data_IF_027523209735
#
_entry.id   IF_027523209735
#
_cell.length_a   1.000
_cell.length_b   1.000
_cell.length_c   1.000
_cell.angle_alpha   90.00
_cell.angle_beta   90.00
_cell.angle_gamma   90.00
#
_symmetry.space_group_name_H-M   'P 1'
#
loop_
_entity.id
_entity.type
_entity.pdbx_description
1 polymer ?
2 non-polymer ?
3 non-polymer ?
4 non-polymer ?
5 water ?
#
# COMPACT_ATOMS: atom_id res chain seq x y z
N UNK A 4 -8.91 28.68 -20.25
CA UNK A 4 -10.00 27.69 -20.15
C UNK A 4 -9.39 26.31 -19.94
N UNK A 5 -8.44 26.01 -20.82
CA UNK A 5 -7.66 24.79 -20.75
C UNK A 5 -6.98 24.65 -19.38
N UNK A 6 -6.53 25.75 -18.80
CA UNK A 6 -5.80 25.67 -17.53
C UNK A 6 -6.67 25.11 -16.40
N UNK A 7 -7.94 25.54 -16.32
CA UNK A 7 -8.81 24.99 -15.28
C UNK A 7 -9.05 23.52 -15.54
N UNK A 8 -9.28 23.15 -16.80
CA UNK A 8 -9.74 21.80 -17.10
C UNK A 8 -8.61 20.78 -16.96
N UNK A 9 -7.41 21.16 -17.41
CA UNK A 9 -6.23 20.32 -17.23
C UNK A 9 -6.00 20.02 -15.75
N UNK A 10 -6.14 21.03 -14.90
CA UNK A 10 -5.97 20.80 -13.47
C UNK A 10 -7.07 19.95 -12.90
N UNK A 11 -8.29 20.18 -13.37
CA UNK A 11 -9.44 19.42 -12.89
C UNK A 11 -9.31 17.96 -13.26
N UNK A 12 -8.93 17.69 -14.49
CA UNK A 12 -8.73 16.32 -14.94
C UNK A 12 -7.64 15.64 -14.12
N UNK A 13 -6.50 16.34 -13.91
CA UNK A 13 -5.40 15.73 -13.17
C UNK A 13 -5.83 15.40 -11.75
N UNK A 14 -6.50 16.34 -11.10
CA UNK A 14 -6.98 16.12 -9.74
C UNK A 14 -7.95 14.96 -9.73
N UNK A 15 -8.85 14.89 -10.72
CA UNK A 15 -9.81 13.80 -10.77
C UNK A 15 -9.13 12.48 -11.06
N UNK A 16 -8.12 12.50 -11.93
CA UNK A 16 -7.36 11.29 -12.22
C UNK A 16 -6.64 10.79 -10.97
N UNK A 17 -6.05 11.68 -10.19
CA UNK A 17 -5.46 11.24 -8.94
C UNK A 17 -6.51 10.54 -8.08
N UNK A 18 -7.72 11.11 -8.00
CA UNK A 18 -8.76 10.51 -7.16
C UNK A 18 -9.15 9.13 -7.73
N UNK A 19 -9.11 8.96 -9.05
CA UNK A 19 -9.54 7.70 -9.64
C UNK A 19 -8.47 6.62 -9.47
N UNK A 20 -7.19 6.99 -9.58
CA UNK A 20 -6.12 6.04 -9.30
C UNK A 20 -6.32 5.42 -7.92
N UNK A 21 -6.60 6.25 -6.92
CA UNK A 21 -6.89 5.74 -5.58
C UNK A 21 -8.16 4.89 -5.56
N UNK A 22 -9.27 5.44 -6.06
CA UNK A 22 -10.55 4.75 -5.90
C UNK A 22 -10.53 3.37 -6.56
N UNK A 23 -9.87 3.26 -7.72
CA UNK A 23 -9.95 2.01 -8.47
C UNK A 23 -9.27 0.85 -7.76
N UNK A 24 -8.29 1.11 -6.88
CA UNK A 24 -7.59 0.05 -6.17
C UNK A 24 -8.04 -0.09 -4.72
N UNK A 25 -9.09 0.61 -4.31
CA UNK A 25 -9.39 0.72 -2.88
C UNK A 25 -9.90 -0.59 -2.29
N UNK A 26 -10.55 -1.41 -3.11
CA UNK A 26 -11.06 -2.72 -2.66
C UNK A 26 -9.92 -3.72 -2.52
N UNK A 27 -8.97 -3.72 -3.45
CA UNK A 27 -7.78 -4.52 -3.27
C UNK A 27 -7.01 -4.10 -2.01
N UNK A 28 -6.96 -2.79 -1.69
CA UNK A 28 -6.17 -2.37 -0.54
C UNK A 28 -6.88 -2.76 0.76
N UNK A 29 -8.21 -2.76 0.77
CA UNK A 29 -8.92 -3.25 1.94
C UNK A 29 -8.59 -4.71 2.19
N UNK A 30 -8.67 -5.53 1.14
CA UNK A 30 -8.29 -6.93 1.23
C UNK A 30 -6.87 -7.08 1.78
N UNK A 31 -5.91 -6.36 1.19
CA UNK A 31 -4.53 -6.49 1.64
C UNK A 31 -4.36 -6.03 3.08
N UNK A 32 -5.07 -4.98 3.49
CA UNK A 32 -4.94 -4.55 4.88
C UNK A 32 -5.46 -5.63 5.81
N UNK A 33 -6.57 -6.27 5.44
CA UNK A 33 -7.14 -7.33 6.27
C UNK A 33 -6.20 -8.53 6.34
N UNK A 34 -5.54 -8.87 5.23
CA UNK A 34 -4.60 -9.98 5.25
C UNK A 34 -3.39 -9.65 6.13
N UNK A 35 -2.89 -8.42 6.03
CA UNK A 35 -1.77 -7.99 6.87
C UNK A 35 -2.16 -8.03 8.33
N UNK A 36 -3.36 -7.57 8.67
CA UNK A 36 -3.82 -7.65 10.05
C UNK A 36 -3.92 -9.10 10.53
N UNK A 37 -4.28 -10.02 9.64
CA UNK A 37 -4.40 -11.42 10.04
C UNK A 37 -3.03 -11.99 10.39
N UNK A 38 -2.04 -11.77 9.52
CA UNK A 38 -0.76 -12.37 9.77
C UNK A 38 -0.08 -11.64 10.93
N UNK A 39 -0.43 -10.38 11.14
CA UNK A 39 0.05 -9.66 12.31
C UNK A 39 -0.47 -10.29 13.60
N UNK A 40 -1.78 -10.61 13.65
CA UNK A 40 -2.31 -11.26 14.85
C UNK A 40 -1.72 -12.67 15.01
N UNK A 41 -1.52 -13.39 13.89
CA UNK A 41 -0.94 -14.74 13.94
C UNK A 41 0.44 -14.71 14.58
N UNK A 42 1.34 -13.88 14.05
CA UNK A 42 2.71 -13.88 14.55
C UNK A 42 2.84 -13.20 15.89
N UNK A 43 1.92 -12.30 16.22
CA UNK A 43 1.90 -11.70 17.54
C UNK A 43 1.58 -12.76 18.59
N UNK A 44 0.62 -13.65 18.29
CA UNK A 44 0.37 -14.78 19.17
C UNK A 44 1.62 -15.63 19.31
N UNK A 45 2.34 -15.87 18.21
CA UNK A 45 3.37 -16.88 18.25
C UNK A 45 4.72 -16.34 18.74
N UNK A 46 5.02 -15.06 18.50
CA UNK A 46 6.30 -14.47 18.87
C UNK A 46 6.18 -13.30 19.85
N UNK A 47 4.95 -12.89 20.18
CA UNK A 47 4.71 -11.75 21.05
C UNK A 47 4.90 -10.44 20.32
N UNK A 48 4.48 -9.36 20.98
CA UNK A 48 4.77 -8.01 20.54
C UNK A 48 5.35 -7.30 21.75
N UNK A 49 6.63 -6.97 21.69
CA UNK A 49 7.33 -6.33 22.80
C UNK A 49 7.71 -4.93 22.38
N UNK A 50 7.39 -3.94 23.21
CA UNK A 50 7.71 -2.56 22.89
C UNK A 50 9.13 -2.18 23.31
N UNK A 51 9.73 -2.93 24.24
CA UNK A 51 11.09 -2.71 24.71
C UNK A 51 12.03 -3.79 24.19
N UNK A 52 13.27 -3.37 23.90
CA UNK A 52 14.32 -4.29 23.50
C UNK A 52 14.44 -5.42 24.49
N UNK A 53 14.56 -6.65 23.97
CA UNK A 53 14.68 -7.82 24.82
C UNK A 53 15.61 -8.81 24.14
N UNK A 54 15.96 -9.84 24.88
CA UNK A 54 16.84 -10.89 24.40
C UNK A 54 15.98 -12.08 24.01
N UNK A 55 16.17 -12.59 22.81
CA UNK A 55 15.40 -13.76 22.37
C UNK A 55 16.08 -15.00 22.95
N UNK A 56 15.58 -16.17 22.53
CA UNK A 56 16.04 -17.44 23.10
C UNK A 56 17.51 -17.67 22.82
N UNK A 57 17.95 -17.36 21.60
CA UNK A 57 19.37 -17.41 21.25
C UNK A 57 20.19 -16.28 21.90
N UNK A 58 19.59 -15.45 22.76
CA UNK A 58 20.33 -14.39 23.42
C UNK A 58 20.52 -13.11 22.62
N UNK A 59 19.88 -12.97 21.47
CA UNK A 59 20.11 -11.79 20.63
C UNK A 59 19.10 -10.69 20.91
N UNK A 60 19.52 -9.44 20.70
CA UNK A 60 18.63 -8.33 20.97
C UNK A 60 17.58 -8.23 19.89
N UNK A 61 16.32 -8.16 20.31
CA UNK A 61 15.19 -8.07 19.38
C UNK A 61 14.14 -7.12 19.96
N UNK A 62 13.14 -6.79 19.14
CA UNK A 62 12.06 -5.89 19.55
C UNK A 62 10.83 -6.19 18.70
N UNK A 63 9.68 -5.69 19.14
CA UNK A 63 8.50 -5.77 18.31
C UNK A 63 8.06 -7.22 18.23
N UNK A 64 7.71 -7.65 17.02
CA UNK A 64 7.29 -9.04 16.78
C UNK A 64 8.52 -9.78 16.22
N UNK A 65 9.38 -10.26 17.12
CA UNK A 65 10.59 -10.98 16.76
C UNK A 65 11.52 -10.30 15.79
N UNK A 66 11.58 -8.97 15.78
CA UNK A 66 12.49 -8.27 14.87
C UNK A 66 13.89 -8.27 15.47
N UNK A 67 14.80 -9.02 14.83
CA UNK A 67 16.18 -9.11 15.24
C UNK A 67 16.92 -7.82 14.94
N UNK A 68 17.56 -7.27 15.95
CA UNK A 68 18.22 -5.99 15.79
C UNK A 68 19.70 -6.15 15.44
N UNK A 69 20.36 -7.13 16.06
CA UNK A 69 21.78 -7.40 15.86
C UNK A 69 22.11 -8.70 16.56
N UNK A 70 23.09 -9.41 16.02
CA UNK A 70 23.68 -10.54 16.73
C UNK A 70 24.88 -10.13 17.61
N UNK A 71 25.34 -8.88 17.53
CA UNK A 71 26.35 -8.43 18.49
C UNK A 71 25.81 -8.54 19.91
N UNK A 72 26.64 -8.94 20.90
CA UNK A 72 26.18 -8.86 22.29
C UNK A 72 26.45 -7.47 22.84
N UNK A 73 25.91 -6.47 22.17
CA UNK A 73 26.05 -5.07 22.53
C UNK A 73 24.67 -4.40 22.49
N UNK A 74 24.18 -3.98 23.65
CA UNK A 74 22.96 -3.19 23.70
C UNK A 74 23.10 -1.89 22.93
N UNK A 75 24.29 -1.27 22.96
CA UNK A 75 24.46 -0.03 22.21
C UNK A 75 24.27 -0.27 20.73
N UNK A 76 24.83 -1.36 20.21
CA UNK A 76 24.64 -1.73 18.82
C UNK A 76 23.16 -1.95 18.51
N UNK A 77 22.45 -2.59 19.42
CA UNK A 77 21.02 -2.83 19.22
C UNK A 77 20.27 -1.50 19.13
N UNK A 78 20.52 -0.58 20.09
CA UNK A 78 19.83 0.70 20.09
C UNK A 78 20.11 1.49 18.82
N UNK A 79 21.33 1.38 18.29
CA UNK A 79 21.66 2.14 17.09
C UNK A 79 20.95 1.57 15.87
N UNK A 80 20.89 0.24 15.74
CA UNK A 80 20.10 -0.37 14.67
C UNK A 80 18.62 0.00 14.78
N UNK A 81 18.08 -0.02 16.00
CA UNK A 81 16.69 0.38 16.22
C UNK A 81 16.43 1.82 15.79
N UNK A 82 17.27 2.76 16.23
CA UNK A 82 17.09 4.15 15.85
C UNK A 82 17.10 4.30 14.33
N UNK A 83 17.96 3.53 13.65
CA UNK A 83 18.03 3.62 12.19
C UNK A 83 16.79 3.04 11.53
N UNK A 84 16.30 1.91 12.04
CA UNK A 84 15.10 1.32 11.46
C UNK A 84 13.89 2.21 11.66
N UNK A 85 13.77 2.84 12.83
CA UNK A 85 12.55 3.58 13.16
C UNK A 85 12.64 5.04 12.70
N UNK A 86 13.82 5.62 12.69
CA UNK A 86 13.99 7.01 12.31
C UNK A 86 13.83 7.99 13.44
N UNK A 87 14.06 7.57 14.68
CA UNK A 87 14.05 8.51 15.79
C UNK A 87 14.90 7.92 16.92
N UNK A 88 15.20 8.76 17.92
CA UNK A 88 15.92 8.32 19.11
C UNK A 88 14.94 7.64 20.04
N UNK A 89 14.86 6.30 19.97
CA UNK A 89 13.84 5.54 20.69
C UNK A 89 14.23 5.20 22.11
N UNK A 90 15.50 5.35 22.45
CA UNK A 90 16.13 4.73 23.61
C UNK A 90 15.51 3.39 23.96
N UNK A 91 15.53 2.46 23.00
CA UNK A 91 15.14 1.08 23.26
C UNK A 91 13.66 0.82 23.42
N UNK A 92 12.79 1.77 23.11
CA UNK A 92 11.34 1.65 23.28
C UNK A 92 10.66 2.09 22.00
N UNK A 93 9.62 1.37 21.58
CA UNK A 93 8.85 1.77 20.42
C UNK A 93 7.39 1.68 20.76
N UNK A 94 6.56 2.22 19.87
CA UNK A 94 5.11 2.16 20.00
C UNK A 94 4.53 0.99 19.21
N UNK A 95 3.26 0.72 19.46
CA UNK A 95 2.58 -0.33 18.74
C UNK A 95 2.67 -0.09 17.24
N UNK A 96 2.42 1.15 16.81
CA UNK A 96 2.36 1.40 15.38
C UNK A 96 3.73 1.27 14.75
N UNK A 97 4.78 1.58 15.51
CA UNK A 97 6.13 1.39 15.00
C UNK A 97 6.46 -0.08 14.86
N UNK A 98 6.02 -0.91 15.81
CA UNK A 98 6.22 -2.34 15.73
C UNK A 98 5.46 -2.92 14.55
N UNK A 99 4.27 -2.37 14.26
CA UNK A 99 3.50 -2.84 13.11
C UNK A 99 4.19 -2.50 11.81
N UNK A 100 4.83 -1.34 11.73
CA UNK A 100 5.51 -0.99 10.50
C UNK A 100 6.74 -1.87 10.32
N UNK A 101 7.52 -2.03 11.39
CA UNK A 101 8.62 -2.98 11.38
C UNK A 101 8.13 -4.36 10.95
N UNK A 102 7.02 -4.84 11.53
CA UNK A 102 6.52 -6.15 11.16
C UNK A 102 6.16 -6.22 9.67
N UNK A 103 5.45 -5.19 9.15
CA UNK A 103 5.10 -5.22 7.74
C UNK A 103 6.35 -5.27 6.89
N UNK A 104 7.41 -4.58 7.30
CA UNK A 104 8.64 -4.64 6.54
C UNK A 104 9.25 -6.03 6.59
N UNK A 105 9.25 -6.68 7.76
CA UNK A 105 9.77 -8.05 7.84
C UNK A 105 8.93 -9.04 7.03
N UNK A 106 7.61 -8.83 6.94
CA UNK A 106 6.78 -9.72 6.14
C UNK A 106 7.16 -9.60 4.67
N UNK A 107 7.28 -8.36 4.19
CA UNK A 107 7.67 -8.12 2.81
C UNK A 107 9.03 -8.74 2.53
N UNK A 108 9.96 -8.65 3.50
CA UNK A 108 11.27 -9.24 3.28
C UNK A 108 11.20 -10.75 3.29
N UNK A 109 10.40 -11.34 4.19
CA UNK A 109 10.19 -12.78 4.20
C UNK A 109 9.64 -13.27 2.85
N UNK A 110 8.63 -12.57 2.33
CA UNK A 110 8.06 -12.96 1.04
C UNK A 110 9.12 -12.87 -0.05
N UNK A 111 9.88 -11.76 -0.06
CA UNK A 111 10.93 -11.61 -1.08
C UNK A 111 11.93 -12.74 -1.00
N UNK A 112 12.34 -13.12 0.23
CA UNK A 112 13.26 -14.23 0.38
C UNK A 112 12.65 -15.55 -0.06
N UNK A 113 11.37 -15.76 0.24
CA UNK A 113 10.68 -16.98 -0.17
C UNK A 113 10.72 -17.12 -1.69
N UNK A 114 10.45 -16.02 -2.39
CA UNK A 114 10.33 -16.05 -3.84
C UNK A 114 11.68 -16.11 -4.55
N UNK A 115 12.78 -15.81 -3.86
CA UNK A 115 14.14 -16.00 -4.35
C UNK A 115 14.63 -17.43 -4.16
N UNK A 116 13.95 -18.20 -3.33
CA UNK A 116 14.40 -19.54 -2.99
C UNK A 116 13.67 -20.56 -3.85
N UNK A 117 14.44 -21.30 -4.64
CA UNK A 117 13.86 -22.20 -5.64
C UNK A 117 13.04 -23.31 -4.99
N UNK A 118 13.42 -23.74 -3.79
CA UNK A 118 12.64 -24.75 -3.07
C UNK A 118 11.30 -24.18 -2.57
N UNK A 119 11.25 -22.90 -2.24
CA UNK A 119 10.08 -22.35 -1.56
C UNK A 119 9.10 -21.65 -2.49
N UNK A 120 9.58 -21.02 -3.55
CA UNK A 120 8.69 -20.23 -4.38
C UNK A 120 7.53 -21.01 -4.99
N UNK A 121 7.71 -22.23 -5.51
CA UNK A 121 6.55 -22.93 -6.08
C UNK A 121 5.51 -23.30 -5.05
N UNK A 122 5.96 -23.74 -3.88
CA UNK A 122 5.03 -24.09 -2.83
C UNK A 122 4.24 -22.84 -2.43
N UNK A 123 4.97 -21.76 -2.11
CA UNK A 123 4.32 -20.51 -1.73
C UNK A 123 3.30 -20.07 -2.77
N UNK A 124 3.69 -20.02 -4.05
CA UNK A 124 2.76 -19.54 -5.08
C UNK A 124 1.49 -20.38 -5.10
N UNK A 125 1.62 -21.69 -4.90
CA UNK A 125 0.47 -22.59 -4.98
C UNK A 125 -0.46 -22.45 -3.78
N UNK A 126 0.02 -21.87 -2.67
CA UNK A 126 -0.76 -21.83 -1.43
C UNK A 126 -1.80 -20.71 -1.48
N UNK A 127 -2.93 -20.92 -0.79
CA UNK A 127 -3.92 -19.86 -0.66
C UNK A 127 -3.48 -18.89 0.43
N UNK A 128 -4.24 -17.80 0.61
CA UNK A 128 -3.71 -16.68 1.38
C UNK A 128 -3.45 -17.07 2.82
N UNK A 129 -4.35 -17.86 3.41
CA UNK A 129 -4.15 -18.24 4.80
C UNK A 129 -2.96 -19.16 4.94
N UNK A 130 -2.80 -20.10 3.99
CA UNK A 130 -1.72 -21.07 4.10
C UNK A 130 -0.38 -20.41 3.82
N UNK A 131 -0.36 -19.39 2.95
CA UNK A 131 0.86 -18.62 2.78
C UNK A 131 1.33 -18.02 4.11
N UNK A 132 0.39 -17.59 4.95
CA UNK A 132 0.77 -17.08 6.26
C UNK A 132 1.45 -18.15 7.09
N UNK A 133 1.02 -19.40 6.97
CA UNK A 133 1.65 -20.47 7.73
C UNK A 133 3.10 -20.64 7.32
N UNK A 134 3.35 -20.54 6.01
CA UNK A 134 4.70 -20.71 5.53
C UNK A 134 5.58 -19.53 5.93
N UNK A 135 5.04 -18.32 5.87
CA UNK A 135 5.76 -17.15 6.34
C UNK A 135 6.06 -17.27 7.84
N UNK A 136 5.09 -17.74 8.60
CA UNK A 136 5.30 -18.01 10.03
C UNK A 136 6.52 -18.90 10.24
N UNK A 137 6.62 -19.99 9.48
CA UNK A 137 7.79 -20.85 9.64
C UNK A 137 9.07 -20.10 9.28
N UNK A 138 9.05 -19.29 8.23
CA UNK A 138 10.24 -18.53 7.88
C UNK A 138 10.64 -17.57 9.00
N UNK A 139 9.67 -16.90 9.63
CA UNK A 139 10.00 -16.06 10.78
C UNK A 139 10.73 -16.87 11.85
N UNK A 140 10.36 -18.14 12.01
CA UNK A 140 10.87 -18.91 13.15
C UNK A 140 12.28 -19.40 12.89
N UNK A 141 12.55 -19.89 11.67
CA UNK A 141 13.76 -20.65 11.41
C UNK A 141 14.50 -20.26 10.14
N UNK A 142 14.03 -19.27 9.39
CA UNK A 142 14.73 -18.81 8.22
C UNK A 142 14.37 -19.62 6.99
N UNK A 143 14.63 -19.02 5.81
CA UNK A 143 14.33 -19.68 4.53
C UNK A 143 15.01 -21.03 4.45
N UNK A 144 16.29 -21.08 4.80
CA UNK A 144 17.06 -22.31 4.67
C UNK A 144 16.50 -23.40 5.56
N UNK A 145 16.12 -23.05 6.79
CA UNK A 145 15.49 -24.04 7.65
C UNK A 145 14.21 -24.60 7.03
N UNK A 146 13.35 -23.71 6.54
CA UNK A 146 12.06 -24.17 6.00
C UNK A 146 12.28 -24.98 4.73
N UNK A 147 13.19 -24.54 3.86
CA UNK A 147 13.50 -25.27 2.64
C UNK A 147 13.99 -26.69 2.91
N UNK A 148 14.45 -26.99 4.12
CA UNK A 148 14.80 -28.36 4.41
C UNK A 148 13.64 -29.30 4.60
N UNK A 149 12.40 -28.81 4.58
CA UNK A 149 11.22 -29.64 4.82
C UNK A 149 10.72 -30.25 3.51
N UNK A 150 11.65 -30.91 2.82
CA UNK A 150 11.48 -31.17 1.40
C UNK A 150 10.24 -32.02 1.11
N UNK A 151 9.99 -33.05 1.92
CA UNK A 151 8.83 -33.92 1.65
C UNK A 151 7.52 -33.21 1.97
N UNK A 152 7.48 -32.49 3.07
CA UNK A 152 6.25 -31.82 3.49
C UNK A 152 5.87 -30.70 2.52
N UNK A 153 6.88 -29.96 2.04
CA UNK A 153 6.63 -28.92 1.05
C UNK A 153 5.98 -29.49 -0.20
N UNK A 154 6.47 -30.64 -0.67
CA UNK A 154 5.88 -31.27 -1.86
C UNK A 154 4.43 -31.62 -1.63
N UNK A 155 4.15 -32.19 -0.46
CA UNK A 155 2.77 -32.50 -0.12
C UNK A 155 1.91 -31.25 -0.02
N UNK A 156 2.48 -30.15 0.49
CA UNK A 156 1.71 -28.91 0.53
C UNK A 156 1.46 -28.41 -0.88
N UNK A 157 2.48 -28.43 -1.73
CA UNK A 157 2.29 -27.97 -3.11
C UNK A 157 1.19 -28.77 -3.81
N UNK A 158 1.06 -30.06 -3.46
CA UNK A 158 0.13 -30.98 -4.08
C UNK A 158 -1.20 -31.04 -3.35
N UNK A 159 -1.36 -30.28 -2.26
CA UNK A 159 -2.63 -30.10 -1.58
C UNK A 159 -3.04 -31.37 -0.83
N UNK A 160 -2.03 -32.13 -0.39
CA UNK A 160 -2.25 -33.30 0.44
C UNK A 160 -2.19 -32.88 1.90
N UNK A 161 -3.24 -32.18 2.32
CA UNK A 161 -3.17 -31.41 3.56
C UNK A 161 -2.96 -32.32 4.76
N UNK A 162 -3.72 -33.42 4.83
CA UNK A 162 -3.66 -34.28 6.01
C UNK A 162 -2.31 -34.99 6.12
N UNK A 163 -1.74 -35.42 4.99
CA UNK A 163 -0.42 -36.08 5.03
C UNK A 163 0.71 -35.08 5.37
N UNK A 164 0.72 -33.91 4.72
CA UNK A 164 1.64 -32.83 5.12
C UNK A 164 1.58 -32.59 6.62
N UNK A 165 0.38 -32.53 7.19
CA UNK A 165 0.25 -32.28 8.63
C UNK A 165 0.87 -33.40 9.45
N UNK A 166 0.59 -34.65 9.08
CA UNK A 166 1.21 -35.79 9.77
C UNK A 166 2.73 -35.67 9.72
N UNK A 167 3.27 -35.44 8.53
CA UNK A 167 4.72 -35.37 8.35
C UNK A 167 5.33 -34.18 9.07
N UNK A 168 4.66 -33.01 9.03
CA UNK A 168 5.23 -31.84 9.69
C UNK A 168 5.42 -32.07 11.17
N UNK A 169 4.53 -32.86 11.78
CA UNK A 169 4.60 -33.10 13.22
C UNK A 169 5.72 -34.07 13.62
N UNK A 170 6.46 -34.64 12.67
CA UNK A 170 7.52 -35.59 12.98
C UNK A 170 8.89 -34.95 12.97
N UNK A 171 8.94 -33.63 13.04
CA UNK A 171 10.16 -32.87 12.88
C UNK A 171 10.74 -32.47 14.23
N UNK A 172 12.01 -32.03 14.21
CA UNK A 172 12.58 -31.43 15.40
C UNK A 172 11.87 -30.12 15.72
N UNK A 173 11.55 -29.33 14.70
CA UNK A 173 10.69 -28.15 14.85
C UNK A 173 9.51 -28.38 15.79
N UNK A 174 8.70 -29.39 15.50
CA UNK A 174 7.53 -29.70 16.31
C UNK A 174 7.93 -30.10 17.73
N UNK A 175 8.95 -30.95 17.87
CA UNK A 175 9.44 -31.34 19.20
C UNK A 175 9.92 -30.14 20.01
N UNK A 176 10.67 -29.22 19.40
CA UNK A 176 11.22 -28.09 20.15
C UNK A 176 10.13 -27.07 20.51
N UNK A 177 9.16 -26.81 19.63
CA UNK A 177 8.10 -25.81 19.88
C UNK A 177 6.75 -26.35 19.43
N UNK A 178 6.19 -27.30 20.19
CA UNK A 178 5.00 -28.02 19.70
C UNK A 178 3.70 -27.22 19.74
N UNK A 179 3.55 -26.30 20.68
CA UNK A 179 2.30 -25.53 20.72
C UNK A 179 2.18 -24.66 19.48
N UNK A 180 3.23 -23.97 19.12
CA UNK A 180 3.22 -23.16 17.90
C UNK A 180 3.14 -24.04 16.66
N UNK A 181 3.89 -25.15 16.65
CA UNK A 181 3.88 -25.98 15.47
C UNK A 181 2.49 -26.57 15.25
N UNK A 182 1.82 -26.97 16.32
CA UNK A 182 0.43 -27.43 16.21
C UNK A 182 -0.45 -26.38 15.55
N UNK A 183 -0.36 -25.13 16.02
CA UNK A 183 -1.18 -24.07 15.44
C UNK A 183 -0.85 -23.86 13.98
N UNK A 184 0.45 -23.81 13.66
CA UNK A 184 0.88 -23.62 12.27
C UNK A 184 0.39 -24.76 11.40
N UNK A 185 0.50 -25.99 11.92
CA UNK A 185 0.09 -27.19 11.18
C UNK A 185 -1.41 -27.20 10.95
N UNK A 186 -2.20 -26.90 11.99
CA UNK A 186 -3.64 -26.76 11.79
C UNK A 186 -3.94 -25.75 10.67
N UNK A 187 -3.15 -24.68 10.59
CA UNK A 187 -3.40 -23.65 9.59
C UNK A 187 -3.14 -24.22 8.19
N UNK A 188 -2.01 -24.88 8.00
CA UNK A 188 -1.74 -25.61 6.77
C UNK A 188 -2.83 -26.62 6.45
N UNK A 189 -3.23 -27.42 7.45
CA UNK A 189 -4.16 -28.50 7.18
C UNK A 189 -5.53 -27.97 6.77
N UNK A 190 -6.04 -26.96 7.48
CA UNK A 190 -7.42 -26.51 7.27
C UNK A 190 -7.54 -25.31 6.35
N UNK A 191 -6.49 -24.50 6.23
CA UNK A 191 -6.64 -23.31 5.45
C UNK A 191 -7.50 -22.29 6.13
N UNK A 192 -7.64 -22.38 7.46
CA UNK A 192 -8.45 -21.50 8.28
C UNK A 192 -7.62 -20.96 9.43
N UNK A 193 -8.19 -19.97 10.12
CA UNK A 193 -7.60 -19.36 11.30
C UNK A 193 -8.07 -20.02 12.60
N UNK A 194 -8.58 -21.24 12.53
CA UNK A 194 -9.19 -21.91 13.68
C UNK A 194 -8.23 -22.05 14.86
N UNK A 195 -6.94 -22.26 14.59
CA UNK A 195 -5.99 -22.44 15.69
C UNK A 195 -5.62 -21.14 16.39
N UNK A 196 -6.02 -19.97 15.87
CA UNK A 196 -5.71 -18.68 16.47
C UNK A 196 -6.95 -17.92 16.92
N UNK A 197 -8.12 -18.19 16.36
CA UNK A 197 -9.34 -17.41 16.64
C UNK A 197 -9.60 -17.23 18.13
N UNK A 198 -9.63 -18.34 18.89
CA UNK A 198 -10.17 -18.32 20.25
C UNK A 198 -9.22 -17.60 21.20
N UNK A 199 -7.94 -17.81 21.01
CA UNK A 199 -6.96 -16.84 21.47
C UNK A 199 -7.39 -15.48 20.90
N UNK A 200 -7.09 -14.40 21.57
CA UNK A 200 -7.66 -13.16 21.03
C UNK A 200 -9.18 -12.99 21.09
N UNK A 201 -9.90 -13.80 21.88
CA UNK A 201 -11.33 -13.58 22.16
C UNK A 201 -12.16 -13.43 20.88
N UNK A 202 -11.67 -13.96 19.77
CA UNK A 202 -12.44 -14.02 18.51
C UNK A 202 -12.74 -12.63 17.92
N UNK A 203 -11.90 -11.63 18.22
CA UNK A 203 -12.03 -10.32 17.61
C UNK A 203 -11.29 -10.20 16.30
N UNK A 204 -10.41 -11.14 16.00
CA UNK A 204 -9.54 -11.04 14.84
C UNK A 204 -10.02 -11.97 13.74
N UNK A 205 -9.38 -11.84 12.58
CA UNK A 205 -9.60 -12.75 11.45
C UNK A 205 -10.99 -12.63 10.84
N UNK A 206 -11.67 -11.49 10.91
CA UNK A 206 -12.93 -11.35 10.15
C UNK A 206 -12.83 -10.19 9.20
N UNK A 216 -15.99 9.55 -30.56
CA UNK A 216 -16.30 9.24 -29.16
C UNK A 216 -15.89 10.37 -28.21
N UNK A 217 -15.01 11.28 -28.67
CA UNK A 217 -14.53 12.43 -27.88
C UNK A 217 -13.90 13.48 -28.80
N UNK A 218 -14.03 14.75 -28.42
CA UNK A 218 -13.63 15.82 -29.34
C UNK A 218 -12.13 16.09 -29.33
N UNK A 219 -11.69 16.84 -30.36
CA UNK A 219 -10.27 17.18 -30.49
C UNK A 219 -9.83 18.03 -29.31
N UNK A 220 -10.65 18.98 -28.88
CA UNK A 220 -10.25 19.82 -27.77
C UNK A 220 -10.26 19.05 -26.45
N UNK A 221 -11.19 18.11 -26.29
CA UNK A 221 -11.22 17.32 -25.07
C UNK A 221 -9.98 16.44 -24.98
N UNK A 222 -9.64 15.75 -26.07
CA UNK A 222 -8.42 14.96 -26.13
C UNK A 222 -7.22 15.79 -25.74
N UNK A 223 -7.15 17.04 -26.23
CA UNK A 223 -6.01 17.89 -25.95
C UNK A 223 -5.90 18.19 -24.46
N UNK A 224 -7.05 18.37 -23.81
CA UNK A 224 -7.04 18.65 -22.38
C UNK A 224 -6.63 17.41 -21.58
N UNK A 225 -7.06 16.23 -22.02
CA UNK A 225 -6.62 15.01 -21.34
C UNK A 225 -5.12 14.81 -21.51
N UNK A 226 -4.58 15.13 -22.70
CA UNK A 226 -3.14 15.02 -22.93
C UNK A 226 -2.40 15.95 -21.99
N UNK A 227 -2.88 17.19 -21.89
CA UNK A 227 -2.28 18.17 -20.99
C UNK A 227 -2.30 17.67 -19.55
N UNK A 228 -3.43 17.09 -19.11
CA UNK A 228 -3.49 16.55 -17.76
C UNK A 228 -2.54 15.37 -17.59
N UNK A 229 -2.46 14.51 -18.62
CA UNK A 229 -1.55 13.38 -18.61
C UNK A 229 -0.10 13.85 -18.43
N UNK A 230 0.30 14.92 -19.12
CA UNK A 230 1.63 15.46 -18.99
C UNK A 230 1.97 15.94 -17.58
N UNK A 231 0.98 16.27 -16.74
CA UNK A 231 1.30 16.66 -15.36
C UNK A 231 1.75 15.45 -14.53
N UNK A 232 1.31 14.26 -14.92
CA UNK A 232 1.85 13.00 -14.38
C UNK A 232 3.13 12.60 -15.10
N UNK A 233 3.10 12.56 -16.44
CA UNK A 233 4.25 12.21 -17.27
C UNK A 233 5.20 13.41 -17.38
N UNK A 234 5.87 13.71 -16.27
CA UNK A 234 6.67 14.93 -16.22
C UNK A 234 7.92 14.86 -17.09
N UNK A 235 8.48 13.66 -17.34
CA UNK A 235 9.63 13.61 -18.24
C UNK A 235 9.24 13.51 -19.70
N UNK A 236 7.95 13.50 -20.01
CA UNK A 236 7.53 13.43 -21.40
C UNK A 236 7.91 12.17 -22.14
N UNK A 237 8.14 11.04 -21.46
CA UNK A 237 8.41 9.82 -22.22
C UNK A 237 7.15 9.10 -22.66
N UNK A 238 5.97 9.70 -22.47
CA UNK A 238 4.72 9.10 -22.89
C UNK A 238 4.14 8.08 -21.94
N UNK A 239 4.72 7.92 -20.76
CA UNK A 239 4.21 6.94 -19.80
C UNK A 239 4.18 7.53 -18.40
N UNK A 240 3.30 6.98 -17.56
CA UNK A 240 3.28 7.30 -16.14
C UNK A 240 3.82 6.09 -15.43
N UNK A 241 4.88 6.31 -14.66
CA UNK A 241 5.52 5.28 -13.84
C UNK A 241 4.97 5.37 -12.43
N UNK A 242 5.26 4.33 -11.64
CA UNK A 242 4.89 4.33 -10.22
C UNK A 242 5.50 5.54 -9.53
N UNK A 243 6.76 5.87 -9.89
CA UNK A 243 7.48 6.98 -9.27
C UNK A 243 6.86 8.33 -9.65
N UNK A 244 6.44 8.48 -10.91
CA UNK A 244 5.76 9.70 -11.33
C UNK A 244 4.40 9.84 -10.66
N UNK A 245 3.69 8.72 -10.49
CA UNK A 245 2.41 8.78 -9.78
C UNK A 245 2.61 9.14 -8.32
N UNK A 246 3.64 8.57 -7.69
CA UNK A 246 3.91 8.90 -6.29
C UNK A 246 4.22 10.38 -6.12
N UNK A 247 4.98 10.95 -7.07
CA UNK A 247 5.34 12.36 -6.98
C UNK A 247 4.10 13.22 -6.98
N UNK A 248 3.12 12.89 -7.83
CA UNK A 248 1.89 13.66 -7.88
C UNK A 248 1.05 13.42 -6.63
N UNK A 249 0.90 12.16 -6.21
CA UNK A 249 0.05 11.90 -5.05
C UNK A 249 0.55 12.64 -3.82
N UNK A 250 1.88 12.67 -3.64
CA UNK A 250 2.45 13.33 -2.48
C UNK A 250 2.27 14.85 -2.54
N UNK A 251 2.58 15.48 -3.68
CA UNK A 251 2.35 16.91 -3.82
C UNK A 251 0.89 17.30 -3.58
N UNK A 252 -0.05 16.35 -3.62
CA UNK A 252 -1.45 16.59 -3.32
C UNK A 252 -1.85 16.10 -1.92
N UNK A 253 -0.88 15.84 -1.05
CA UNK A 253 -1.14 15.49 0.34
C UNK A 253 -1.42 14.04 0.64
N UNK A 254 -1.26 13.13 -0.31
CA UNK A 254 -1.30 11.70 -0.04
C UNK A 254 0.09 11.20 0.33
N UNK A 255 0.16 10.07 1.02
CA UNK A 255 1.45 9.39 1.22
C UNK A 255 1.27 7.90 0.99
N UNK A 256 0.96 7.50 -0.23
CA UNK A 256 0.90 6.07 -0.54
C UNK A 256 2.26 5.43 -0.39
N UNK A 257 2.25 4.17 0.04
CA UNK A 257 3.43 3.33 -0.02
C UNK A 257 3.73 2.94 -1.45
N UNK A 258 4.97 2.48 -1.66
CA UNK A 258 5.35 1.94 -2.95
C UNK A 258 4.37 0.86 -3.41
N UNK A 259 3.96 -0.02 -2.49
CA UNK A 259 3.09 -1.13 -2.85
C UNK A 259 1.72 -0.65 -3.33
N UNK A 260 1.18 0.36 -2.65
CA UNK A 260 -0.09 0.96 -3.08
C UNK A 260 0.04 1.61 -4.45
N UNK A 261 1.12 2.38 -4.64
CA UNK A 261 1.36 2.98 -5.94
C UNK A 261 1.49 1.93 -7.01
N UNK A 262 2.17 0.81 -6.71
CA UNK A 262 2.27 -0.25 -7.71
C UNK A 262 0.89 -0.83 -8.03
N UNK A 263 0.03 -0.96 -7.01
CA UNK A 263 -1.32 -1.48 -7.27
C UNK A 263 -2.15 -0.50 -8.10
N UNK A 264 -1.99 0.81 -7.87
CA UNK A 264 -2.73 1.76 -8.70
C UNK A 264 -2.29 1.63 -10.15
N UNK A 265 -0.98 1.56 -10.39
CA UNK A 265 -0.47 1.38 -11.75
C UNK A 265 -1.01 0.09 -12.36
N UNK A 266 -0.83 -1.03 -11.65
CA UNK A 266 -1.21 -2.33 -12.20
C UNK A 266 -2.69 -2.36 -12.58
N UNK A 267 -3.55 -1.71 -11.81
CA UNK A 267 -4.98 -1.82 -12.09
C UNK A 267 -5.37 -1.11 -13.38
N UNK A 268 -4.59 -0.13 -13.81
CA UNK A 268 -4.90 0.65 -15.01
C UNK A 268 -4.06 0.21 -16.20
N UNK A 269 -3.02 -0.60 -15.97
CA UNK A 269 -2.00 -0.97 -16.95
C UNK A 269 -2.49 -2.18 -17.73
N UNK A 270 -3.39 -1.90 -18.69
CA UNK A 270 -4.09 -2.95 -19.43
C UNK A 270 -3.15 -3.80 -20.25
N UNK A 271 -2.09 -3.24 -20.83
CA UNK A 271 -1.22 -4.10 -21.62
C UNK A 271 -0.10 -4.74 -20.79
N UNK A 272 -0.10 -4.56 -19.47
CA UNK A 272 0.84 -5.26 -18.62
C UNK A 272 2.30 -4.87 -18.76
N UNK A 273 2.62 -3.72 -19.36
CA UNK A 273 4.02 -3.39 -19.62
C UNK A 273 4.65 -2.58 -18.51
N UNK A 274 3.95 -2.36 -17.41
CA UNK A 274 4.54 -1.76 -16.22
C UNK A 274 4.28 -0.27 -16.06
N UNK A 275 3.84 0.44 -17.10
CA UNK A 275 3.59 1.88 -17.05
C UNK A 275 2.26 2.20 -17.72
N UNK A 276 1.79 3.42 -17.55
CA UNK A 276 0.48 3.82 -18.07
C UNK A 276 0.70 4.80 -19.21
N UNK A 277 0.27 4.39 -20.42
CA UNK A 277 0.35 5.25 -21.59
C UNK A 277 -0.93 6.08 -21.73
N UNK A 278 -0.96 6.90 -22.76
CA UNK A 278 -2.05 7.85 -22.84
C UNK A 278 -3.35 7.10 -23.10
N UNK A 279 -3.36 6.10 -23.99
CA UNK A 279 -4.61 5.33 -24.18
C UNK A 279 -5.15 4.70 -22.90
N UNK A 280 -4.30 4.12 -22.05
CA UNK A 280 -4.78 3.54 -20.81
C UNK A 280 -5.31 4.60 -19.84
N UNK A 281 -4.76 5.82 -19.93
CA UNK A 281 -5.18 6.93 -19.08
C UNK A 281 -6.58 7.39 -19.49
N UNK A 282 -6.83 7.55 -20.80
CA UNK A 282 -8.17 7.84 -21.31
C UNK A 282 -9.18 6.78 -20.88
N UNK A 283 -8.85 5.51 -21.10
CA UNK A 283 -9.73 4.44 -20.65
C UNK A 283 -10.07 4.62 -19.20
N UNK A 284 -9.06 4.93 -18.37
CA UNK A 284 -9.31 5.08 -16.95
C UNK A 284 -10.30 6.23 -16.71
N UNK A 285 -10.13 7.33 -17.45
CA UNK A 285 -10.99 8.48 -17.22
C UNK A 285 -12.40 8.27 -17.76
N UNK A 286 -12.61 7.31 -18.66
CA UNK A 286 -13.93 6.96 -19.17
C UNK A 286 -14.67 5.91 -18.33
N UNK A 287 -14.00 5.25 -17.39
CA UNK A 287 -14.61 4.15 -16.67
C UNK A 287 -15.82 4.60 -15.85
N UNK A 288 -16.80 3.69 -15.70
CA UNK A 288 -17.90 3.88 -14.76
C UNK A 288 -17.40 3.61 -13.35
N UNK A 289 -17.56 4.58 -12.47
CA UNK A 289 -17.09 4.50 -11.10
C UNK A 289 -18.22 4.05 -10.17
N UNK A 290 -17.83 3.38 -9.09
CA UNK A 290 -18.76 2.60 -8.25
C UNK A 290 -19.37 3.47 -7.16
N UNK A 291 -20.65 3.83 -7.36
CA UNK A 291 -21.49 4.63 -6.47
C UNK A 291 -21.25 6.13 -6.62
N UNK A 292 -20.20 6.55 -7.33
CA UNK A 292 -19.91 7.96 -7.51
C UNK A 292 -20.69 8.52 -8.69
N UNK A 293 -21.39 9.63 -8.44
CA UNK A 293 -22.04 10.43 -9.46
C UNK A 293 -21.00 11.28 -10.20
N UNK A 294 -21.44 11.92 -11.28
CA UNK A 294 -20.58 12.91 -11.93
C UNK A 294 -20.44 14.15 -11.07
N UNK A 295 -21.53 14.60 -10.44
CA UNK A 295 -21.44 15.67 -9.46
C UNK A 295 -20.54 15.28 -8.30
N UNK A 296 -20.42 13.99 -7.99
CA UNK A 296 -19.54 13.56 -6.91
C UNK A 296 -18.09 13.86 -7.22
N UNK A 297 -17.72 13.78 -8.49
CA UNK A 297 -16.33 13.99 -8.87
C UNK A 297 -15.99 15.47 -8.94
N UNK A 298 -16.94 16.30 -9.39
CA UNK A 298 -16.74 17.75 -9.33
C UNK A 298 -16.64 18.20 -7.88
N UNK A 299 -17.56 17.74 -7.02
CA UNK A 299 -17.50 18.08 -5.61
C UNK A 299 -16.16 17.66 -5.01
N UNK A 300 -15.75 16.42 -5.26
CA UNK A 300 -14.47 15.90 -4.76
C UNK A 300 -13.31 16.78 -5.23
N UNK A 301 -13.31 17.15 -6.51
CA UNK A 301 -12.24 17.99 -7.03
C UNK A 301 -12.28 19.39 -6.43
N UNK A 302 -13.48 19.96 -6.30
CA UNK A 302 -13.61 21.27 -5.68
C UNK A 302 -12.98 21.30 -4.28
N UNK A 303 -13.20 20.25 -3.49
CA UNK A 303 -12.62 20.21 -2.14
C UNK A 303 -11.11 20.20 -2.17
N UNK A 304 -10.50 19.67 -3.23
CA UNK A 304 -9.05 19.77 -3.33
C UNK A 304 -8.61 21.21 -3.55
N UNK A 305 -9.33 21.95 -4.39
CA UNK A 305 -8.97 23.35 -4.66
C UNK A 305 -9.22 24.21 -3.44
N UNK A 306 -10.34 24.00 -2.76
CA UNK A 306 -10.79 24.80 -1.61
C UNK A 306 -10.17 24.23 -0.33
N UNK A 307 -8.86 24.48 -0.19
CA UNK A 307 -8.09 23.81 0.85
C UNK A 307 -8.72 23.98 2.22
N UNK A 308 -9.05 25.22 2.58
CA UNK A 308 -9.63 25.48 3.90
C UNK A 308 -11.13 25.21 3.99
N UNK A 309 -11.74 24.68 2.94
CA UNK A 309 -13.14 24.27 3.03
C UNK A 309 -14.17 25.36 3.29
N UNK A 310 -13.85 26.63 3.07
CA UNK A 310 -14.86 27.67 3.28
C UNK A 310 -15.85 27.82 2.12
N UNK A 311 -15.78 26.98 1.07
CA UNK A 311 -16.70 27.09 -0.05
C UNK A 311 -16.29 28.05 -1.16
N UNK A 312 -15.08 28.60 -1.09
CA UNK A 312 -14.59 29.62 -2.01
C UNK A 312 -13.14 29.30 -2.32
N UNK A 313 -12.82 29.12 -3.60
CA UNK A 313 -11.43 29.02 -4.02
C UNK A 313 -10.85 30.42 -4.11
N UNK A 314 -9.88 30.73 -3.25
CA UNK A 314 -9.11 31.96 -3.33
C UNK A 314 -7.98 31.85 -4.34
N UNK A 315 -7.43 33.02 -4.71
CA UNK A 315 -6.30 33.02 -5.63
C UNK A 315 -5.11 32.25 -5.05
N UNK A 316 -4.88 32.37 -3.74
CA UNK A 316 -3.75 31.69 -3.12
C UNK A 316 -4.00 30.18 -3.00
N UNK A 317 -5.26 29.77 -2.85
CA UNK A 317 -5.53 28.34 -2.84
C UNK A 317 -5.32 27.76 -4.23
N UNK A 318 -5.76 28.47 -5.27
CA UNK A 318 -5.50 28.02 -6.63
C UNK A 318 -4.01 27.99 -6.90
N UNK A 319 -3.31 29.06 -6.53
CA UNK A 319 -1.85 29.12 -6.59
C UNK A 319 -1.20 27.82 -6.11
N UNK A 320 -1.66 27.29 -4.97
CA UNK A 320 -1.08 26.09 -4.38
C UNK A 320 -1.34 24.87 -5.24
N UNK A 321 -2.60 24.63 -5.61
CA UNK A 321 -2.91 23.49 -6.45
C UNK A 321 -2.04 23.50 -7.70
N UNK A 322 -1.96 24.65 -8.37
CA UNK A 322 -1.16 24.73 -9.59
C UNK A 322 0.29 24.37 -9.30
N UNK A 323 0.83 24.86 -8.17
CA UNK A 323 2.20 24.55 -7.83
C UNK A 323 2.35 23.09 -7.51
N UNK A 324 1.44 22.54 -6.67
CA UNK A 324 1.51 21.13 -6.32
C UNK A 324 1.43 20.25 -7.56
N UNK A 325 0.56 20.59 -8.53
CA UNK A 325 0.42 19.79 -9.74
C UNK A 325 1.61 19.97 -10.69
N UNK A 326 2.41 21.00 -10.53
CA UNK A 326 3.42 21.30 -11.52
C UNK A 326 2.90 21.94 -12.79
N UNK A 327 1.74 22.60 -12.72
CA UNK A 327 1.24 23.45 -13.81
C UNK A 327 1.90 24.81 -13.58
N UNK A 328 2.98 25.09 -14.31
CA UNK A 328 3.81 26.25 -14.03
C UNK A 328 3.14 27.50 -14.62
N UNK A 329 2.82 28.45 -13.74
CA UNK A 329 2.03 29.62 -14.09
C UNK A 329 2.50 30.77 -13.23
N UNK A 330 2.49 31.99 -13.79
CA UNK A 330 2.79 33.19 -13.01
C UNK A 330 1.65 33.48 -12.03
N UNK A 331 1.96 34.25 -10.99
CA UNK A 331 0.91 34.71 -10.10
C UNK A 331 -0.17 35.46 -10.86
N UNK A 332 0.21 36.18 -11.91
CA UNK A 332 -0.78 36.93 -12.69
C UNK A 332 -1.66 36.00 -13.51
N UNK A 333 -1.10 34.92 -14.02
CA UNK A 333 -1.91 33.97 -14.78
C UNK A 333 -2.89 33.25 -13.86
N UNK A 334 -2.51 33.02 -12.61
CA UNK A 334 -3.43 32.46 -11.63
C UNK A 334 -4.56 33.44 -11.30
N UNK A 335 -4.21 34.72 -11.09
CA UNK A 335 -5.26 35.74 -10.91
C UNK A 335 -6.19 35.75 -12.11
N UNK A 336 -5.63 35.63 -13.31
CA UNK A 336 -6.47 35.63 -14.50
C UNK A 336 -7.43 34.44 -14.51
N UNK A 337 -7.01 33.28 -13.98
CA UNK A 337 -7.87 32.11 -13.94
C UNK A 337 -9.05 32.33 -12.99
N UNK A 338 -8.81 32.93 -11.83
CA UNK A 338 -9.90 33.25 -10.91
C UNK A 338 -10.89 34.19 -11.58
N UNK A 339 -10.39 35.25 -12.21
CA UNK A 339 -11.29 36.23 -12.82
C UNK A 339 -12.13 35.58 -13.91
N UNK A 340 -11.53 34.68 -14.68
CA UNK A 340 -12.25 34.03 -15.76
C UNK A 340 -13.41 33.21 -15.23
N UNK A 341 -13.20 32.53 -14.10
CA UNK A 341 -14.21 31.69 -13.48
C UNK A 341 -15.20 32.48 -12.64
N UNK A 342 -14.81 33.69 -12.20
CA UNK A 342 -15.61 34.50 -11.29
C UNK A 342 -16.83 35.08 -12.03
N UNK A 343 -18.02 34.73 -11.56
CA UNK A 343 -19.26 35.24 -12.15
C UNK A 343 -19.84 36.38 -11.33
N UNK A 344 -19.87 36.26 -10.01
CA UNK A 344 -20.45 37.31 -9.17
C UNK A 344 -19.48 38.44 -8.88
N UNK A 345 -18.17 38.23 -9.06
CA UNK A 345 -17.23 39.33 -8.96
C UNK A 345 -16.64 39.57 -7.58
N UNK A 346 -16.85 38.67 -6.62
CA UNK A 346 -16.18 38.76 -5.33
C UNK A 346 -14.72 38.31 -5.38
N UNK A 347 -14.21 37.97 -6.56
CA UNK A 347 -12.78 37.67 -6.66
C UNK A 347 -12.38 36.31 -6.14
N UNK A 348 -13.35 35.41 -5.98
CA UNK A 348 -13.17 34.05 -5.53
C UNK A 348 -14.07 33.17 -6.37
N UNK A 349 -13.81 31.86 -6.37
CA UNK A 349 -14.59 30.91 -7.13
C UNK A 349 -15.32 29.99 -6.17
N UNK A 350 -16.66 30.09 -6.16
CA UNK A 350 -17.50 29.21 -5.36
C UNK A 350 -17.89 27.97 -6.17
N UNK A 351 -18.61 27.05 -5.52
CA UNK A 351 -18.92 25.78 -6.14
C UNK A 351 -19.64 25.94 -7.47
N UNK A 352 -20.70 26.75 -7.52
CA UNK A 352 -21.45 26.81 -8.79
C UNK A 352 -20.61 27.43 -9.88
N UNK A 353 -19.78 28.42 -9.54
CA UNK A 353 -18.85 28.97 -10.52
C UNK A 353 -17.88 27.89 -11.02
N UNK A 354 -17.44 27.02 -10.11
CA UNK A 354 -16.56 25.91 -10.49
C UNK A 354 -17.28 24.98 -11.46
N UNK A 355 -18.51 24.59 -11.14
CA UNK A 355 -19.29 23.74 -12.02
C UNK A 355 -19.35 24.36 -13.42
N UNK A 356 -19.79 25.61 -13.48
CA UNK A 356 -19.88 26.31 -14.77
C UNK A 356 -18.57 26.23 -15.55
N UNK A 357 -17.43 26.38 -14.88
CA UNK A 357 -16.17 26.44 -15.61
C UNK A 357 -15.85 25.08 -16.24
N UNK A 358 -16.18 24.01 -15.52
CA UNK A 358 -15.84 22.66 -15.97
C UNK A 358 -16.80 22.14 -17.04
N UNK A 359 -18.04 22.63 -17.04
CA UNK A 359 -19.06 22.17 -17.96
C UNK A 359 -19.16 23.19 -19.08
N UNK A 360 -18.18 23.16 -19.98
CA UNK A 360 -18.18 24.03 -21.15
C UNK A 360 -17.01 23.69 -22.05
X LIG B 1 6.99 9.41 -17.77
X LIG C 1 0.73 -0.03 -20.05
X LIG D 1 -17.19 34.48 -7.25
X LIG E 1 -11.21 28.49 0.48
X LIG F 1 9.69 -32.81 5.70
X LIG G 1 0.29 -13.75 2.28
X LIG G 1 -1.03 -14.22 2.58
X LIG G 1 0.29 -12.23 2.27
X LIG G 1 -0.71 -11.79 3.16
X LIG G 1 1.64 -11.67 2.73
X LIG G 1 1.60 -10.25 2.82
X LIG G 1 0.59 -14.12 1.31
X LIG G 1 1.00 -14.12 3.02
X LIG G 1 -1.04 -15.20 2.53
X LIG G 1 0.08 -11.88 1.27
X LIG G 1 -0.50 -12.09 4.07
X LIG G 1 2.41 -11.96 2.03
X LIG G 1 1.90 -12.08 3.70
X LIG G 1 0.74 -9.98 3.20
X LIG H 1 12.51 -33.27 8.52
X LIG H 1 11.58 -33.84 9.42
X LIG H 1 12.83 -31.83 8.93
X LIG H 1 12.95 -31.72 10.35
X LIG H 1 14.11 -31.38 8.22
X LIG H 1 14.31 -29.99 8.35
X LIG H 1 13.43 -33.85 8.53
X LIG H 1 12.11 -33.28 7.50
X LIG H 1 11.34 -34.73 9.11
X LIG H 1 12.00 -31.19 8.59
X LIG H 1 13.71 -32.28 10.64
X LIG H 1 14.95 -31.91 8.65
X LIG H 1 14.05 -31.64 7.17
X LIG H 1 14.89 -29.67 7.64
X LIG I 1 4.79 -16.17 23.71
X LIG I 1 4.13 -14.96 23.41
X LIG I 1 5.99 -16.32 22.79
X LIG I 1 6.78 -15.16 22.89
X LIG I 1 6.83 -17.56 23.15
X LIG I 1 7.87 -17.71 22.20
X LIG I 1 5.11 -16.17 24.75
X LIG I 1 4.10 -17.01 23.57
X LIG I 1 3.31 -14.89 23.95
X LIG I 1 5.64 -16.43 21.77
X LIG I 1 7.11 -15.07 23.81
X LIG I 1 7.26 -17.44 24.14
X LIG I 1 6.20 -18.44 23.15
X LIG I 1 8.50 -18.40 22.51
X LIG J 1 6.23 -23.66 23.25
X LIG J 1 4.85 -23.75 23.53
X LIG J 1 6.32 -23.57 21.76
X LIG J 1 5.32 -24.44 21.40
X LIG J 1 5.92 -22.24 21.09
X LIG J 1 6.90 -21.22 20.99
X LIG J 1 6.75 -24.56 23.61
X LIG J 1 6.67 -22.79 23.72
X LIG J 1 4.72 -23.88 24.50
X LIG J 1 7.28 -23.91 21.40
X LIG J 1 5.06 -21.84 21.62
X LIG J 1 5.58 -22.47 20.07
X LIG J 1 6.47 -20.38 20.73
X LIG K 1 3.68 -18.96 21.57
X LIG K 1 4.51 -19.73 20.70
X LIG K 1 3.37 -19.57 22.96
X LIG K 1 2.34 -18.80 23.58
X LIG K 1 2.97 -21.06 22.90
X LIG K 1 1.63 -21.22 23.36
X LIG K 1 4.15 -17.98 21.72
X LIG K 1 2.73 -18.77 21.06
X LIG K 1 4.59 -19.27 19.84
X LIG K 1 4.28 -19.50 23.56
X LIG K 1 1.51 -18.90 23.06
X LIG K 1 3.05 -21.42 21.88
X LIG K 1 3.64 -21.64 23.53
X LIG K 1 1.63 -21.83 24.14
X LIG L 1 4.64 -38.92 -0.95
X LIG M 1 -4.32 -23.67 -1.20
#
# INVERSE_FOLDING_TARGET
>A
GPHMARWKKAFIAVSAANRFKKISSEEEKRKREEEENIFEMLRIDEGLRLKIYKDTEGYYTIGIGHLLTKSPSLNAAKSELDKAIGRNCNGVITKDEAEKLFNQDVDAAVRGILRNAKLKPVYDSLDAVRRCALINMVFQMGETGVAGFTNSLRMLQQKRWDEAAVNLAKSRWYNQTPNRAKRVITTFRTGTWDAYKNLGENLYFQSGGSAAAADQLTEEQIAEFKEAFSLFDKDGDGTITTKELGTVMRSLGQNPTEAELQDMINEVDADGNGTIDFPEFLTMMARKMKDTDSEEEIREAFRVFDKDGNGYISAAELRHVMTNLGEKLTDEEVDEMIREADIDGDGQVNYEEFVQMMTAK
>B hetero
1 CA CA
>C hetero
1 CA CA
>D hetero
1 CA CA
>E hetero
1 CA CA
>F hetero
1 CA CA
>G hetero
1 GOL C1 O1 C2 O2 C3 O3 H11 H12 HO1 H2 HO2 H31 H32 HO3
>H hetero
1 GOL C1 O1 C2 O2 C3 O3 H11 H12 HO1 H2 HO2 H31 H32 HO3
>I hetero
1 GOL C1 O1 C2 O2 C3 O3 H11 H12 HO1 H2 HO2 H31 H32 HO3
>J hetero
1 GOL C1 O1 C2 O2 C3 O3 H11 H12 HO1 H2 H31 H32 HO3
>K hetero
1 GOL C1 O1 C2 O2 C3 O3 H11 H12 HO1 H2 HO2 H31 H32 HO3
>L hetero
1 CL CL
>M hetero
1 CL CL
#
